data_IF_764201251915
#
_entry.id   IF_764201251915
#
_cell.length_a   1.000
_cell.length_b   1.000
_cell.length_c   1.000
_cell.angle_alpha   90.00
_cell.angle_beta   90.00
_cell.angle_gamma   90.00
#
_symmetry.space_group_name_H-M   'P 1'
#
loop_
_entity.id
_entity.type
_entity.pdbx_description
1 polymer ?
#
# COMPACT_ATOMS: atom_id res chain seq x y z
N UNK A 1 -4.62 -35.35 11.90
CA UNK A 1 -3.95 -34.76 10.99
C UNK A 1 -3.79 -33.20 10.94
N UNK A 2 -3.19 -32.59 12.06
CA UNK A 2 -2.99 -31.25 11.61
C UNK A 2 -2.10 -30.74 11.15
N UNK A 3 -2.66 -29.58 10.04
CA UNK A 3 -1.83 -29.25 8.57
C UNK A 3 -0.87 -27.91 9.48
N UNK A 4 0.26 -28.55 9.56
CA UNK A 4 1.35 -27.48 10.16
C UNK A 4 0.77 -26.03 9.68
N UNK A 5 0.88 -24.88 10.00
CA UNK A 5 1.04 -23.79 9.53
C UNK A 5 2.29 -23.57 9.23
N UNK A 6 1.76 -23.25 7.56
CA UNK A 6 3.48 -22.71 6.83
C UNK A 6 3.60 -21.28 7.97
N UNK A 7 4.84 -21.02 8.31
CA UNK A 7 5.30 -19.46 8.59
C UNK A 7 5.04 -18.75 8.04
N UNK A 8 4.05 -17.44 8.30
CA UNK A 8 3.78 -16.73 7.56
C UNK A 8 5.45 -15.78 7.12
N UNK A 9 5.06 -15.25 5.69
CA UNK A 9 6.26 -14.67 5.38
C UNK A 9 6.42 -13.34 6.33
N UNK A 10 7.81 -13.20 6.33
CA UNK A 10 7.80 -11.85 7.05
C UNK A 10 7.68 -10.33 6.65
N UNK A 11 6.96 -10.00 6.67
CA UNK A 11 6.16 -8.39 6.00
C UNK A 11 7.48 -7.64 6.66
N UNK A 12 7.76 -6.27 5.76
CA UNK A 12 8.71 -5.71 5.89
C UNK A 12 7.80 -4.13 5.26
N UNK A 13 7.71 -2.67 6.15
CA UNK A 13 7.33 -1.90 5.33
C UNK A 13 8.57 -0.68 4.77
N UNK A 14 7.88 -1.29 2.83
CA UNK A 14 8.33 -0.53 2.31
C UNK A 14 8.09 0.67 2.11
N UNK A 15 8.85 2.03 2.04
CA UNK A 15 8.27 3.43 1.86
C UNK A 15 8.39 3.31 -0.28
N UNK A 16 7.88 3.54 -1.09
CA UNK A 16 7.47 3.88 -2.34
C UNK A 16 7.21 5.25 -2.78
N UNK A 17 7.60 5.78 -3.98
CA UNK A 17 6.82 6.53 -4.29
C UNK A 17 5.64 6.31 -5.03
N UNK A 18 4.53 7.93 -5.28
CA UNK A 18 3.52 7.32 -5.07
C UNK A 18 2.99 8.47 -6.73
N UNK A 19 2.33 8.56 -7.61
CA UNK A 19 2.45 9.46 -8.88
C UNK A 19 0.83 9.62 -7.81
N UNK A 20 -0.04 10.85 -7.26
CA UNK A 20 -0.62 11.17 -6.48
C UNK A 20 -1.56 12.17 -7.17
N UNK A 21 -2.73 12.49 -6.90
CA UNK A 21 -3.71 13.86 -7.17
C UNK A 21 -4.17 14.05 -5.88
N UNK A 22 -3.83 15.78 -6.13
CA UNK A 22 -4.70 16.25 -4.72
C UNK A 22 -6.04 16.70 -5.22
N UNK A 23 -7.07 15.97 -4.71
CA UNK A 23 -8.24 16.59 -5.01
C UNK A 23 -8.75 17.90 -4.55
N UNK A 24 -9.80 18.60 -5.18
CA UNK A 24 -10.13 19.77 -4.60
C UNK A 24 -10.82 19.76 -3.15
N UNK A 25 -11.18 18.47 -3.17
CA UNK A 25 -11.87 18.13 -1.15
C UNK A 25 -10.84 17.93 -0.36
N UNK A 26 -9.49 18.05 -0.64
CA UNK A 26 -8.38 17.72 0.23
C UNK A 26 -7.97 16.55 -0.07
N UNK A 27 -8.52 15.53 -0.46
CA UNK A 27 -8.47 13.95 -0.38
C UNK A 27 -7.34 13.87 -1.68
N UNK A 28 -6.27 13.19 -1.29
CA UNK A 28 -5.06 12.08 -1.82
C UNK A 28 -5.30 11.10 -2.66
N UNK A 29 -5.72 11.25 -3.91
CA UNK A 29 -5.74 10.41 -4.84
C UNK A 29 -4.53 9.36 -5.47
N UNK A 30 -4.36 7.84 -5.22
CA UNK A 30 -2.71 7.34 -5.78
C UNK A 30 -3.46 6.77 -7.04
N UNK A 31 -2.36 7.23 -8.11
CA UNK A 31 -2.77 6.86 -9.28
C UNK A 31 -1.98 5.88 -9.60
N UNK A 32 -0.33 5.71 -9.71
CA UNK A 32 0.22 4.34 -9.32
C UNK A 32 1.38 4.57 -8.40
N UNK A 33 2.01 3.34 -8.66
CA UNK A 33 3.11 3.39 -7.37
C UNK A 33 4.56 3.15 -8.94
N UNK A 34 5.52 3.92 -8.12
CA UNK A 34 6.43 3.78 -9.02
C UNK A 34 8.06 2.72 -8.11
N UNK A 35 7.49 1.96 -8.40
CA UNK A 35 8.87 1.10 -7.83
C UNK A 35 10.41 1.01 -7.72
N UNK A 36 11.47 0.87 -6.75
CA UNK A 36 12.87 1.22 -7.35
C UNK A 36 13.67 0.97 -8.57
N UNK A 37 13.17 -0.39 -9.49
CA UNK A 37 13.37 -0.53 -10.39
C UNK A 37 13.10 0.32 -11.36
N UNK A 38 11.86 1.03 -11.56
CA UNK A 38 11.47 2.68 -12.11
C UNK A 38 10.23 1.83 -13.06
N UNK A 39 9.72 0.70 -12.58
CA UNK A 39 8.71 -0.03 -13.02
C UNK A 39 7.38 1.34 -12.04
N UNK A 40 6.69 1.76 -13.24
CA UNK A 40 5.61 2.11 -12.64
C UNK A 40 3.84 1.20 -12.52
N UNK A 41 3.33 1.02 -11.81
CA UNK A 41 2.22 -0.21 -11.58
C UNK A 41 1.14 1.54 -11.16
N UNK A 42 0.36 1.00 -12.03
CA UNK A 42 -0.75 1.67 -12.30
C UNK A 42 -1.83 1.50 -10.97
N UNK A 43 -2.70 2.11 -10.35
CA UNK A 43 -4.00 1.57 -9.37
C UNK A 43 -5.35 1.97 -10.70
N UNK A 44 -5.45 0.17 -10.74
CA UNK A 44 -7.11 0.28 -11.26
C UNK A 44 -8.14 0.77 -10.70
N UNK A 45 -8.10 0.50 -9.18
CA UNK A 45 -9.06 1.14 -8.30
C UNK A 45 -8.92 1.47 -6.86
N UNK A 46 -9.21 2.27 -6.50
CA UNK A 46 -9.13 2.65 -5.37
C UNK A 46 -10.86 1.84 -4.49
N UNK A 47 -10.67 1.36 -4.03
CA UNK A 47 -11.71 0.65 -3.28
C UNK A 47 -12.46 1.37 -1.62
N UNK A 48 -11.32 1.87 -1.16
CA UNK A 48 -11.74 2.45 0.51
C UNK A 48 -10.56 3.21 0.75
N UNK A 49 -11.09 4.55 2.03
CA UNK A 49 -9.79 5.08 2.27
C UNK A 49 -10.65 4.99 3.86
N UNK A 50 -9.73 4.61 4.93
CA UNK A 50 -9.84 4.85 6.07
C UNK A 50 -8.60 4.51 6.59
N UNK A 51 -8.65 5.35 8.05
CA UNK A 51 -7.59 5.18 8.99
C UNK A 51 -7.33 3.56 9.67
N UNK A 52 -5.88 3.35 9.21
CA UNK A 52 -5.99 1.66 9.57
C UNK A 52 -3.98 1.69 10.11
N UNK A 53 -4.10 0.79 11.05
CA UNK A 53 -2.87 0.67 11.33
C UNK A 53 -1.90 -0.90 10.56
N UNK A 54 -0.91 -0.49 9.80
CA UNK A 54 -0.25 -1.51 9.50
C UNK A 54 0.47 -2.60 10.27
N UNK A 55 0.52 -3.70 10.12
CA UNK A 55 1.13 -5.23 10.51
C UNK A 55 3.29 -5.13 10.34
N UNK A 56 3.57 -4.20 10.31
CA UNK A 56 4.87 -3.58 9.83
C UNK A 56 4.99 -2.36 10.74
N UNK A 57 3.75 -1.93 11.65
CA UNK A 57 4.04 -0.73 12.47
C UNK A 57 3.50 0.17 11.49
N UNK A 58 3.25 1.68 11.87
CA UNK A 58 2.99 2.64 10.93
C UNK A 58 1.35 2.48 10.94
N UNK A 59 0.94 3.56 11.45
CA UNK A 59 -0.59 4.35 11.31
C UNK A 59 -0.78 5.71 10.59
N UNK A 60 -1.86 5.49 10.18
CA UNK A 60 -2.07 6.82 9.21
C UNK A 60 -4.03 6.32 8.06
N UNK A 61 -3.96 7.16 6.45
CA UNK A 61 -4.69 6.73 5.86
C UNK A 61 -4.17 5.13 5.02
N UNK A 62 -4.90 4.44 5.09
CA UNK A 62 -4.85 3.48 4.22
C UNK A 62 -5.75 3.43 2.69
N UNK A 63 -5.53 3.22 1.92
CA UNK A 63 -5.88 3.28 0.94
C UNK A 63 -5.91 1.51 0.40
N UNK A 64 -7.22 1.02 0.38
CA UNK A 64 -7.50 -0.49 -0.24
C UNK A 64 -7.80 -0.04 -1.29
N UNK A 65 -6.37 -0.94 -1.82
CA UNK A 65 -6.10 -0.35 -3.69
C UNK A 65 -6.45 -1.41 -4.27
N UNK A 66 -6.68 -1.70 -5.92
CA UNK A 66 -6.90 -2.96 -6.52
C UNK A 66 -5.63 -2.35 -7.23
N UNK A 67 -4.47 -3.16 -7.73
CA UNK A 67 -3.44 -3.12 -8.99
C UNK A 67 -2.81 -4.27 -9.35
N UNK A 68 -3.22 -4.41 -10.81
CA UNK A 68 -2.88 -5.97 -11.51
C UNK A 68 -3.94 -6.09 -11.22
N UNK A 69 -5.62 -5.97 -10.62
CA UNK A 69 -6.14 -6.95 -10.30
C UNK A 69 -6.16 -7.62 -8.80
N UNK A 70 -4.92 -6.95 -8.40
CA UNK A 70 -4.84 -7.71 -7.43
C UNK A 70 -4.85 -6.61 -5.53
N UNK A 71 -6.00 -6.97 -4.44
CA UNK A 71 -5.87 -5.92 -3.65
C UNK A 71 -4.60 -5.96 -2.74
N UNK A 72 -4.50 -4.75 -2.60
CA UNK A 72 -3.05 -4.55 -1.78
C UNK A 72 -3.64 -2.94 -0.48
N UNK A 73 -2.63 -3.12 0.34
CA UNK A 73 -3.43 -1.78 1.08
C UNK A 73 -2.28 -0.66 0.67
N UNK A 74 -2.83 0.36 0.43
CA UNK A 74 -1.16 1.74 0.04
C UNK A 74 -1.77 2.43 1.88
N UNK A 75 -0.40 2.32 2.45
CA UNK A 75 -0.52 3.55 3.38
C UNK A 75 -0.21 5.01 3.72
N UNK A 76 -0.53 5.84 4.02
CA UNK A 76 -0.29 7.79 4.11
C UNK A 76 -0.23 7.63 5.51
N UNK A 77 1.64 7.73 5.56
CA UNK A 77 1.85 8.02 7.16
C UNK A 77 2.64 9.44 7.47
N UNK A 78 2.14 10.22 7.99
CA UNK A 78 3.02 11.81 7.86
C UNK A 78 3.05 12.51 6.59
N UNK A 79 3.97 12.10 5.82
CA UNK A 79 3.95 12.77 4.55
C UNK A 79 4.65 11.87 3.61
N UNK A 80 4.80 10.13 3.94
CA UNK A 80 5.52 9.17 3.02
C UNK A 80 4.58 8.19 2.71
N UNK A 81 4.26 7.48 1.82
CA UNK A 81 3.73 6.61 1.10
C UNK A 81 4.23 5.08 1.29
N UNK A 82 3.90 3.96 1.91
CA UNK A 82 4.16 2.88 2.34
C UNK A 82 3.19 1.83 1.61
N UNK A 83 3.57 0.21 1.73
CA UNK A 83 3.07 -1.00 1.42
C UNK A 83 3.59 -1.64 2.66
N UNK A 84 3.18 -3.32 2.58
CA UNK A 84 3.51 -4.08 3.24
C UNK A 84 4.70 -4.76 2.02
N UNK A 85 5.48 -5.09 2.14
CA UNK A 85 6.65 -6.39 1.55
C UNK A 85 6.86 -7.07 2.02
N UNK A 86 7.37 -8.42 0.56
CA UNK A 86 7.92 -9.67 1.51
C UNK A 86 9.21 -9.62 1.51
N UNK A 87 9.46 -8.15 0.38
CA UNK A 87 10.91 -7.51 0.44
C UNK A 87 11.07 -7.10 1.61
N UNK A 88 12.35 -6.19 1.95
CA UNK A 88 12.77 -5.05 2.24
C UNK A 88 13.16 -4.13 1.50
#
# INVERSE_FOLDING_TARGET
MQKLHEPRQRLYKKYVDVLTVMGKNEVLKPVAVLWDNGIKYEIDRVLQIRNKASSVGGCGLCYECVIQGQKRDLYFERTRWFLESTKP
#
